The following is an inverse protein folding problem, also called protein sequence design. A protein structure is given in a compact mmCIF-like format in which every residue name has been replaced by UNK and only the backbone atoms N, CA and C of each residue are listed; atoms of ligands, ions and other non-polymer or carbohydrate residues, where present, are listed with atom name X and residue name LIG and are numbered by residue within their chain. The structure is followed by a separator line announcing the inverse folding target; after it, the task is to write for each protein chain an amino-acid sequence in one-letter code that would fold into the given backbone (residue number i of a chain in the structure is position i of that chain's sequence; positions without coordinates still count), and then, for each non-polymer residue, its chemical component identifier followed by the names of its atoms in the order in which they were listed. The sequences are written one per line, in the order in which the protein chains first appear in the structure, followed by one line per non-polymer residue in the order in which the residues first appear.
data_IF_862687583734
#
_entry.id   IF_862687583734
#
_cell.length_a   1.000
_cell.length_b   1.000
_cell.length_c   1.000
_cell.angle_alpha   90.00
_cell.angle_beta   90.00
_cell.angle_gamma   90.00
#
_symmetry.space_group_name_H-M   'P 1'
#
loop_
_entity.id
_entity.type
_entity.pdbx_description
1 polymer ?
#
# COMPACT_ATOMS: atom_id res chain seq x y z
N UNK A 1 -0.51 -10.95 6.27
CA UNK A 1 -1.51 -10.18 6.09
C UNK A 1 -2.80 -10.22 7.63
N UNK A 2 -3.47 -11.70 7.47
CA UNK A 2 -4.19 -11.86 8.59
C UNK A 2 -3.98 -10.81 10.05
N UNK A 3 -2.42 -10.97 10.51
CA UNK A 3 -2.19 -10.21 11.67
C UNK A 3 -1.78 -8.85 11.44
N UNK A 4 -1.73 -8.33 10.09
CA UNK A 4 -2.05 -6.76 10.03
C UNK A 4 -3.10 -6.29 10.18
N UNK A 5 -4.19 -6.71 9.53
CA UNK A 5 -5.44 -6.69 9.67
C UNK A 5 -5.81 -6.43 11.49
N UNK A 6 -5.43 -7.74 12.15
CA UNK A 6 -5.84 -8.09 13.62
C UNK A 6 -5.06 -6.75 14.44
N UNK A 7 -3.74 -6.17 13.89
CA UNK A 7 -3.71 -5.01 14.50
C UNK A 7 -4.44 -3.15 14.25
N UNK A 8 -5.38 -3.30 13.37
CA UNK A 8 -5.72 -1.86 12.51
C UNK A 8 -7.57 -2.19 13.77
N UNK A 9 -7.40 -3.36 13.97
CA UNK A 9 -8.76 -2.90 14.85
C UNK A 9 -8.79 -3.10 16.24
N UNK A 10 -7.33 -2.59 16.61
CA UNK A 10 -7.36 -2.47 17.95
C UNK A 10 -6.20 -0.80 18.16
N UNK A 11 -6.63 0.12 19.57
CA UNK A 11 -6.08 1.18 19.59
C UNK A 11 -4.42 0.99 19.37
N UNK A 12 -4.21 0.10 20.16
CA UNK A 12 -2.91 -0.24 20.69
C UNK A 12 -1.57 -0.81 19.22
N UNK A 13 -2.66 -1.19 18.44
CA UNK A 13 -1.62 -1.99 17.26
C UNK A 13 -1.98 -0.95 16.17
N UNK A 14 -3.22 -0.02 16.11
CA UNK A 14 -3.03 1.26 15.24
C UNK A 14 -2.27 1.84 15.87
N UNK A 15 -1.30 2.32 16.77
CA UNK A 15 -0.30 3.08 17.38
C UNK A 15 1.38 2.21 17.11
N UNK A 16 0.94 0.73 16.91
CA UNK A 16 2.12 0.13 16.71
C UNK A 16 2.20 0.83 14.71
N UNK A 17 1.38 -0.02 14.28
CA UNK A 17 1.53 0.48 12.64
C UNK A 17 1.88 1.52 12.91
N UNK A 18 1.61 2.24 12.79
CA UNK A 18 1.70 4.08 12.96
C UNK A 18 3.41 4.61 12.96
N UNK A 19 4.24 3.79 13.94
CA UNK A 19 5.61 3.64 14.58
C UNK A 19 5.99 2.78 13.17
N UNK A 20 5.72 1.44 12.67
CA UNK A 20 6.67 0.38 12.35
C UNK A 20 6.27 1.10 10.64
N UNK A 21 5.51 1.52 10.31
CA UNK A 21 5.72 2.43 8.88
C UNK A 21 5.61 3.68 9.00
N UNK A 22 5.85 4.29 9.85
CA UNK A 22 6.34 5.68 9.40
C UNK A 22 5.31 6.34 9.37
N UNK A 23 4.29 6.43 9.60
CA UNK A 23 2.95 7.55 9.15
C UNK A 23 3.13 8.53 9.67
N UNK A 24 2.65 9.42 8.74
CA UNK A 24 2.95 11.02 9.07
C UNK A 24 2.09 11.23 10.14
N UNK A 25 1.35 10.98 10.34
CA UNK A 25 -0.51 11.33 11.74
C UNK A 25 -0.37 9.80 12.09
N UNK A 26 -0.83 9.90 13.46
CA UNK A 26 -1.50 8.27 13.75
C UNK A 26 -2.54 8.47 13.17
N UNK A 27 -3.26 7.25 13.10
CA UNK A 27 -5.15 7.18 12.24
C UNK A 27 -6.09 7.62 13.68
N UNK A 28 -6.77 7.91 13.50
CA UNK A 28 -8.18 9.13 13.73
C UNK A 28 -8.40 7.94 14.97
N UNK A 29 -8.64 8.38 16.03
CA UNK A 29 -9.30 7.61 17.12
C UNK A 29 -11.01 7.72 17.21
N UNK A 30 -11.96 7.09 16.77
CA UNK A 30 -11.91 5.68 16.08
C UNK A 30 -11.49 6.19 14.49
N UNK A 31 -10.97 4.86 14.25
CA UNK A 31 -10.06 5.12 12.83
C UNK A 31 -11.64 5.37 12.01
N UNK A 32 -11.40 6.34 10.83
CA UNK A 32 -12.42 6.35 9.36
C UNK A 32 -12.15 5.09 8.65
N UNK A 33 -13.03 4.24 8.55
CA UNK A 33 -13.18 2.59 7.63
C UNK A 33 -12.18 2.62 6.36
N UNK A 34 -12.36 4.16 6.08
CA UNK A 34 -11.61 4.38 4.46
C UNK A 34 -10.01 4.58 4.60
N UNK A 35 -9.38 4.57 5.79
CA UNK A 35 -8.50 5.15 6.12
C UNK A 35 -7.33 3.46 6.21
N UNK A 36 -8.29 2.88 6.80
CA UNK A 36 -7.73 1.66 7.18
C UNK A 36 -7.75 0.53 5.77
N UNK A 37 -8.77 1.14 4.99
CA UNK A 37 -8.46 -0.04 3.48
C UNK A 37 -8.02 0.52 2.53
N UNK A 38 -7.40 2.21 2.58
CA UNK A 38 -6.47 2.82 2.17
C UNK A 38 -4.99 2.41 2.06
N UNK A 39 -4.93 2.40 3.69
CA UNK A 39 -3.54 1.51 4.39
C UNK A 39 -3.12 0.57 3.70
N UNK A 40 -4.09 -0.73 4.14
CA UNK A 40 -4.04 -1.66 3.65
C UNK A 40 -4.02 -2.14 1.99
N UNK A 41 -4.41 -1.01 1.25
CA UNK A 41 -4.50 -1.19 -0.24
C UNK A 41 -2.95 -0.79 -0.53
N UNK A 42 -2.46 -0.03 0.18
CA UNK A 42 -1.27 0.90 -0.15
C UNK A 42 -0.18 -0.18 -0.20
N UNK A 43 0.28 -1.25 1.26
CA UNK A 43 0.23 -2.27 1.24
C UNK A 43 0.28 -3.47 0.60
N UNK A 44 -0.53 -3.45 -0.62
CA UNK A 44 -0.71 -4.33 -1.40
C UNK A 44 -0.37 -4.21 -3.06
N UNK A 45 -0.72 -2.63 -2.97
CA UNK A 45 0.33 -2.02 -3.98
C UNK A 45 1.92 -2.52 -4.06
N UNK A 46 2.31 -1.72 -2.94
CA UNK A 46 4.11 -2.25 -2.64
C UNK A 46 4.16 -3.87 -3.41
N UNK A 47 3.05 -4.98 -3.25
CA UNK A 47 3.84 -6.02 -3.82
C UNK A 47 3.26 -6.05 -5.18
N UNK A 48 2.22 -5.40 -5.49
CA UNK A 48 1.69 -5.24 -7.01
C UNK A 48 2.74 -4.39 -7.73
N UNK A 49 3.38 -3.15 -7.48
CA UNK A 49 4.49 -2.44 -8.16
C UNK A 49 5.70 -3.44 -8.51
N UNK A 50 5.78 -4.19 -7.88
CA UNK A 50 7.08 -5.28 -7.77
C UNK A 50 6.58 -6.23 -8.54
N UNK A 51 6.16 -6.93 -8.72
CA UNK A 51 5.74 -7.84 -9.44
C UNK A 51 5.52 -7.40 -11.36
N UNK A 52 4.72 -6.09 -11.44
CA UNK A 52 4.17 -5.16 -12.67
C UNK A 52 5.42 -4.94 -13.37
N UNK A 53 6.55 -4.41 -12.11
CA UNK A 53 7.69 -4.08 -13.24
C UNK A 53 8.99 -5.11 -12.94
N UNK A 54 8.83 -6.12 -12.62
CA UNK A 54 9.95 -7.39 -11.65
C UNK A 54 10.72 -7.72 -13.16
N UNK A 55 11.80 -7.79 -13.21
CA UNK A 55 12.76 -8.16 -14.28
C UNK A 55 12.73 -7.06 -15.49
N UNK A 56 12.63 -5.76 -15.23
CA UNK A 56 12.58 -4.55 -16.05
C UNK A 56 13.70 -3.54 -15.46
N UNK A 57 14.23 -2.42 -16.43
CA UNK A 57 15.22 -2.24 -15.95
C UNK A 57 15.56 -1.76 -14.49
N UNK A 58 15.02 -1.14 -13.63
CA UNK A 58 14.97 -1.09 -11.91
C UNK A 58 14.87 -1.78 -11.04
N UNK A 59 13.88 -3.10 -11.53
CA UNK A 59 13.62 -4.30 -10.51
C UNK A 59 14.01 -5.00 -10.90
N UNK A 60 14.58 -5.76 -9.72
CA UNK A 60 15.25 -7.48 -9.76
C UNK A 60 13.89 -8.42 -10.05
N UNK A 61 14.21 -9.76 -10.41
CA UNK A 61 12.78 -10.35 -11.07
C UNK A 61 12.31 -11.36 -9.32
N UNK A 62 11.20 -11.33 -9.80
CA UNK A 62 10.39 -11.86 -8.46
C UNK A 62 11.09 -13.22 -7.77
N UNK A 63 11.96 -13.43 -7.97
CA UNK A 63 12.58 -14.35 -7.22
C UNK A 63 13.77 -13.97 -6.10
N UNK A 64 14.28 -13.26 -6.80
CA UNK A 64 15.09 -12.43 -6.02
C UNK A 64 14.61 -11.49 -4.68
N UNK A 65 13.63 -10.91 -5.39
CA UNK A 65 12.47 -9.51 -4.67
C UNK A 65 12.06 -10.67 -3.56
N UNK A 66 11.91 -11.78 -3.58
CA UNK A 66 11.06 -12.87 -2.43
C UNK A 66 12.46 -13.16 -1.61
N UNK A 67 13.85 -13.32 -1.72
CA UNK A 67 15.08 -13.91 -1.14
C UNK A 67 15.22 -12.01 -0.49
N UNK A 68 14.96 -10.95 -1.14
CA UNK A 68 15.12 -9.70 -0.35
C UNK A 68 14.58 -9.90 1.11
N UNK A 69 13.00 -9.96 0.80
CA UNK A 69 12.00 -9.37 1.99
C UNK A 69 11.76 -10.99 2.92
N UNK A 70 12.44 -11.95 2.93
CA UNK A 70 12.76 -13.06 3.77
C UNK A 70 14.15 -13.18 4.27
N UNK A 71 14.72 -12.06 4.04
CA UNK A 71 16.33 -12.08 4.36
C UNK A 71 16.06 -12.00 5.85
N UNK A 72 17.77 -12.07 6.80
CA UNK A 72 17.57 -12.92 8.28
C UNK A 72 16.24 -13.73 8.87
N UNK A 73 15.71 -14.04 8.35
CA UNK A 73 14.77 -15.10 8.28
C UNK A 73 13.47 -15.10 9.26
N UNK A 74 13.38 -14.07 8.79
CA UNK A 74 11.99 -13.04 9.30
C UNK A 74 10.74 -13.93 8.97
N UNK A 75 10.07 -14.65 9.36
CA UNK A 75 9.01 -15.69 9.05
C UNK A 75 7.68 -15.26 9.23
N UNK A 76 7.70 -13.99 10.00
CA UNK A 76 6.50 -13.72 11.00
C UNK A 76 6.00 -12.92 9.75
N UNK A 77 4.59 -12.35 9.12
CA UNK A 77 3.93 -12.29 8.15
C UNK A 77 4.15 -10.19 8.20
N UNK A 78 4.02 -10.04 9.35
CA UNK A 78 4.17 -8.47 9.66
C UNK A 78 5.51 -8.11 9.06
N UNK A 79 6.70 -8.94 9.49
CA UNK A 79 8.50 -8.41 9.58
C UNK A 79 8.66 -8.73 7.52
N UNK A 80 7.84 -9.51 6.87
CA UNK A 80 8.34 -9.67 5.67
C UNK A 80 7.34 -8.24 4.94
N UNK A 81 6.01 -8.23 5.12
CA UNK A 81 5.45 -7.07 4.63
C UNK A 81 6.38 -5.33 4.59
N UNK A 82 6.90 -5.70 6.33
CA UNK A 82 7.70 -4.46 6.78
C UNK A 82 9.02 -4.41 5.35
N UNK A 83 9.68 -5.56 5.27
CA UNK A 83 10.85 -5.61 4.44
C UNK A 83 10.64 -5.40 2.84
N UNK A 84 9.42 -5.85 2.62
CA UNK A 84 9.10 -5.22 1.34
C UNK A 84 8.50 -3.73 1.38
N UNK A 85 8.21 -3.12 2.28
CA UNK A 85 7.51 -1.73 2.52
C UNK A 85 8.89 -0.89 2.24
N UNK A 86 9.93 -1.23 3.14
CA UNK A 86 11.44 -0.68 2.94
C UNK A 86 12.08 -0.70 2.00
N UNK A 87 11.46 -1.92 1.36
CA UNK A 87 12.43 -1.86 -0.16
C UNK A 87 11.90 -1.01 -1.21
N UNK A 88 10.61 -1.02 -1.49
CA UNK A 88 9.86 -0.19 -1.88
C UNK A 88 9.91 1.12 -1.58
N UNK A 89 9.97 1.76 -0.14
CA UNK A 89 10.55 3.03 -0.29
C UNK A 89 12.06 3.20 -0.21
N UNK A 90 12.81 2.83 -0.77
CA UNK A 90 14.27 2.68 -0.40
C UNK A 90 14.15 2.64 -2.30
N UNK A 91 13.35 2.18 -3.34
CA UNK A 91 13.64 2.26 -4.66
C UNK A 91 12.69 3.11 -5.35
N UNK A 92 11.56 3.91 -4.78
CA UNK A 92 10.78 4.89 -5.25
C UNK A 92 11.01 6.45 -4.52
N UNK A 93 11.47 6.71 -3.55
CA UNK A 93 11.71 7.56 -2.44
C UNK A 93 10.54 8.55 -2.17
N UNK A 94 9.26 7.52 -1.57
CA UNK A 94 8.50 7.80 -0.98
C UNK A 94 8.36 8.85 0.52
N UNK A 95 8.87 10.34 0.05
CA UNK A 95 8.44 11.14 1.13
C UNK A 95 9.63 11.16 2.41
N UNK A 96 9.13 12.03 3.62
CA UNK A 96 9.62 11.72 4.70
C UNK A 96 9.05 10.92 5.74
N UNK A 97 8.03 10.89 5.29
CA UNK A 97 6.73 9.56 5.97
C UNK A 97 5.85 9.29 5.22
N UNK A 98 4.54 8.19 5.43
CA UNK A 98 3.27 7.72 4.73
C UNK A 98 2.08 8.21 5.17
N UNK A 99 1.62 8.51 4.45
CA UNK A 99 0.05 9.35 4.71
C UNK A 99 -0.93 8.44 4.41
N UNK A 100 -1.49 8.15 5.71
CA UNK A 100 -2.39 7.03 5.19
C UNK A 100 -3.92 7.19 5.06
N UNK A 101 -3.96 8.66 5.52
CA UNK A 101 -5.22 9.87 5.72
C UNK A 101 -5.94 9.26 3.75
N UNK A 102 -7.03 9.21 3.71
CA UNK A 102 -8.10 8.48 2.70
C UNK A 102 -8.37 10.11 2.21
N UNK A 103 -8.83 11.07 2.91
CA UNK A 103 -8.84 11.98 3.13
C UNK A 103 -8.04 13.43 2.39
N UNK A 104 -6.88 13.37 2.75
CA UNK A 104 -5.80 13.93 2.27
C UNK A 104 -4.99 13.37 0.57
N UNK A 105 -5.50 12.26 0.39
CA UNK A 105 -5.33 11.49 -0.97
C UNK A 105 -6.39 12.09 -1.56
N UNK A 106 -7.38 12.30 -1.39
CA UNK A 106 -8.73 12.71 -2.37
C UNK A 106 -8.25 14.35 -2.44
N UNK A 107 -7.54 15.20 -1.45
CA UNK A 107 -7.05 16.68 -1.59
C UNK A 107 -6.05 16.41 -2.48
N UNK A 108 -4.98 15.72 -2.79
CA UNK A 108 -4.08 15.66 -3.53
C UNK A 108 -4.50 15.62 -5.17
N UNK A 109 -5.44 13.80 -4.87
CA UNK A 109 -6.34 13.94 -6.34
C UNK A 109 -7.21 14.84 -6.84
N UNK A 110 -7.52 16.31 -6.08
CA UNK A 110 -8.47 17.18 -6.50
C UNK A 110 -7.61 18.40 -6.94
N UNK A 111 -6.15 18.36 -7.18
CA UNK A 111 -5.16 19.12 -7.83
C UNK A 111 -5.44 18.95 -8.72
N UNK A 112 -5.92 19.61 -10.28
CA UNK A 112 -6.20 19.87 -11.47
C UNK A 112 -5.09 20.29 -12.13
N UNK A 113 -4.06 20.71 -11.29
CA UNK A 113 -3.10 20.97 -12.15
C UNK A 113 -2.51 19.85 -13.23
N UNK A 114 -1.92 20.20 -14.24
CA UNK A 114 -1.10 19.30 -14.83
C UNK A 114 0.21 19.75 -15.40
N UNK A 115 1.15 19.75 -13.99
CA UNK A 115 2.57 19.88 -13.95
C UNK A 115 2.52 18.45 -13.56
N UNK A 116 4.32 18.98 -14.35
CA UNK A 116 4.75 16.94 -14.16
C UNK A 116 5.16 16.47 -12.87
N UNK A 117 3.74 16.00 -12.55
CA UNK A 117 3.89 15.55 -10.83
C UNK A 117 3.19 13.64 -11.08
N UNK A 118 3.15 13.10 -10.41
CA UNK A 118 2.90 11.40 -10.49
C UNK A 118 1.40 11.68 -9.75
N UNK A 119 0.56 12.89 -9.69
CA UNK A 119 -1.10 12.61 -9.32
C UNK A 119 -1.54 13.10 -10.61
N UNK A 120 -0.92 13.47 -11.66
CA UNK A 120 -1.84 14.15 -12.91
C UNK A 120 -1.78 13.00 -13.71
N UNK A 121 -1.03 11.86 -13.81
CA UNK A 121 -1.02 10.87 -14.21
C UNK A 121 -1.29 9.75 -13.40
N UNK A 122 -1.21 9.48 -12.46
CA UNK A 122 -2.52 9.08 -11.66
C UNK A 122 -4.17 9.02 -11.67
N UNK A 123 -4.50 10.36 -11.64
CA UNK A 123 -5.35 10.76 -11.80
C UNK A 123 -6.13 10.47 -13.02
N UNK A 124 -5.53 10.48 -14.27
CA UNK A 124 -5.61 9.93 -15.53
C UNK A 124 -5.94 8.74 -14.96
N UNK A 125 -5.17 7.78 -14.96
CA UNK A 125 -5.33 6.31 -14.86
C UNK A 125 -6.58 5.74 -14.23
N UNK A 126 -7.00 6.50 -12.88
CA UNK A 126 -7.81 6.22 -12.35
C UNK A 126 -9.45 6.74 -12.88
N UNK A 127 -9.34 7.78 -13.90
CA UNK A 127 -10.12 8.14 -14.65
C UNK A 127 -10.31 7.24 -15.39
N UNK A 128 -10.09 6.67 -16.02
CA UNK A 128 -9.52 5.57 -17.21
C UNK A 128 -10.45 4.07 -16.39
N UNK A 129 -9.70 3.58 -15.04
CA UNK A 129 -10.75 2.68 -14.62
C UNK A 129 -12.06 2.92 -13.98
N UNK A 130 -12.61 4.05 -13.73
CA UNK A 130 -13.26 4.16 -13.41
C UNK A 130 -14.67 4.45 -14.51
N UNK A 131 -13.96 4.92 -15.82
CA UNK A 131 -14.73 5.16 -16.79
C UNK A 131 -15.21 4.34 -17.83
N UNK A 132 -14.55 3.51 -18.33
CA UNK A 132 -13.71 2.77 -19.32
C UNK A 132 -13.70 1.27 -19.19
N UNK A 133 -12.72 1.04 -18.49
CA UNK A 133 -11.70 0.09 -18.01
C UNK A 133 -12.56 -1.25 -17.09
N UNK A 134 -13.31 -0.44 -15.73
CA UNK A 134 -13.55 -1.60 -14.94
C UNK A 134 -12.64 -1.75 -13.77
N UNK A 135 -11.45 -1.58 -13.77
CA UNK A 135 -10.51 -2.26 -13.59
C UNK A 135 -10.08 -1.93 -12.41
N UNK A 136 -10.17 -2.66 -11.10
CA UNK A 136 -10.08 -2.09 -9.44
C UNK A 136 -9.33 -3.52 -9.16
N UNK A 137 -8.50 -2.76 -8.43
CA UNK A 137 -7.62 -3.69 -7.44
C UNK A 137 -8.09 -4.62 -6.48
N UNK A 138 -8.67 -5.52 -6.03
CA UNK A 138 -9.37 -6.43 -4.76
C UNK A 138 -8.96 -7.57 -4.45
N UNK A 139 -8.97 -8.12 -3.48
CA UNK A 139 -9.04 -9.46 -3.06
C UNK A 139 -10.29 -9.71 -2.75
N UNK A 140 -11.17 -9.48 -3.01
CA UNK A 140 -12.65 -10.64 -2.18
C UNK A 140 -13.05 -11.92 -2.66
N UNK A 141 -12.13 -12.23 -3.43
CA UNK A 141 -12.32 -14.10 -3.97
C UNK A 141 -11.99 -14.65 -2.79
N UNK A 142 -10.54 -13.89 -2.00
CA UNK A 142 -10.46 -14.84 -0.77
C UNK A 142 -9.02 -15.68 -1.07
N UNK A 143 -8.55 -15.87 -2.36
CA UNK A 143 -7.66 -16.77 -2.62
C UNK A 143 -6.41 -16.31 -2.86
N UNK A 144 -6.27 -15.27 -2.56
CA UNK A 144 -4.72 -14.64 -2.55
C UNK A 144 -3.97 -14.75 -1.02
N UNK A 145 -3.18 -14.61 -1.06
CA UNK A 145 -1.97 -14.64 0.17
C UNK A 145 -2.23 -13.51 0.78
N UNK A 146 -3.36 -12.23 0.71
CA UNK A 146 -3.94 -10.81 1.20
C UNK A 146 -5.01 -11.33 1.99
N UNK A 147 -5.84 -12.60 1.64
CA UNK A 147 -7.13 -12.75 2.43
C UNK A 147 -8.42 -11.65 1.11
N UNK A 148 -9.16 -11.52 2.12
CA UNK A 148 -10.20 -10.69 1.50
C UNK A 148 -9.66 -9.29 2.13
N UNK A 149 -8.56 -8.81 2.11
CA UNK A 149 -8.15 -7.02 2.87
C UNK A 149 -8.85 -6.03 2.62
N UNK A 150 -8.90 -6.47 1.09
CA UNK A 150 -9.26 -4.93 0.06
C UNK A 150 -10.65 -5.47 -0.94
N UNK A 151 -11.97 -5.12 -0.47
CA UNK A 151 -13.32 -5.11 -0.68
C UNK A 151 -13.67 -4.20 -1.70
N UNK A 152 -14.81 -4.33 -2.60
CA UNK A 152 -14.85 -3.83 -3.46
C UNK A 152 -16.34 -3.38 -3.18
N UNK A 153 -17.10 -3.79 -1.86
CA UNK A 153 -18.68 -3.26 -1.55
C UNK A 153 -19.02 -4.50 -0.85
#
# INVERSE_FOLDING_TARGET
MKALIEKTYTADGRAELGKIFNMCEPFTEPPISKDIQFFLANVLSVFGGFIQYAGGCRLPDVSYFCNLIIHDGDTDGIGIILNAWKIYDQVFRFEECFDQSYENHLEDLSDISFVDNEFASYRSWLWLSCTELGFFITTDNGKSIFGSSISLG
#
